data_IF_297663871202
#
_entry.id   IF_297663871202
#
_cell.length_a   1.000
_cell.length_b   1.000
_cell.length_c   1.000
_cell.angle_alpha   90.00
_cell.angle_beta   90.00
_cell.angle_gamma   90.00
#
_symmetry.space_group_name_H-M   'P 1'
#
loop_
_entity.id
_entity.type
_entity.pdbx_description
1 polymer ?
#
# COMPACT_ATOMS: atom_id res chain seq x y z
N UNK A 1 52.31 -5.93 -36.11
CA UNK A 1 52.52 -6.51 -34.62
C UNK A 1 50.94 -6.38 -34.85
N UNK A 2 50.32 -7.86 -34.71
CA UNK A 2 48.73 -7.56 -34.24
C UNK A 2 47.97 -7.16 -33.08
N UNK A 3 46.34 -6.46 -34.23
CA UNK A 3 45.93 -5.20 -33.37
C UNK A 3 45.48 -5.87 -31.41
N UNK A 4 45.59 -6.97 -30.93
CA UNK A 4 45.31 -7.16 -29.79
C UNK A 4 45.71 -8.18 -29.49
N UNK A 5 46.38 -8.07 -28.09
CA UNK A 5 47.07 -8.63 -27.02
C UNK A 5 45.80 -9.44 -26.75
N UNK A 6 46.34 -11.01 -27.15
CA UNK A 6 45.21 -12.63 -26.38
C UNK A 6 45.29 -12.48 -25.16
N UNK A 7 43.85 -12.14 -24.51
CA UNK A 7 43.85 -11.94 -23.09
C UNK A 7 42.95 -13.70 -22.83
N UNK A 8 43.81 -13.81 -21.51
CA UNK A 8 42.83 -14.97 -21.03
C UNK A 8 42.28 -14.83 -19.59
N UNK A 9 41.61 -15.70 -19.22
CA UNK A 9 40.84 -15.57 -18.11
C UNK A 9 41.58 -15.97 -16.96
N UNK A 10 41.87 -15.50 -15.82
CA UNK A 10 42.22 -15.20 -14.58
C UNK A 10 41.49 -16.46 -13.45
N UNK A 11 40.66 -16.69 -14.54
CA UNK A 11 39.50 -17.29 -13.19
C UNK A 11 40.15 -19.10 -13.69
N UNK A 12 39.54 -19.40 -15.26
CA UNK A 12 39.80 -20.52 -15.76
C UNK A 12 40.90 -20.73 -16.66
N UNK A 13 41.51 -19.89 -17.00
CA UNK A 13 42.60 -20.07 -17.98
C UNK A 13 42.27 -19.73 -19.06
N UNK A 14 41.20 -19.73 -20.03
CA UNK A 14 40.62 -19.86 -21.19
C UNK A 14 41.03 -18.62 -22.00
N UNK A 15 41.28 -19.09 -22.99
CA UNK A 15 41.05 -17.57 -23.82
C UNK A 15 39.88 -16.69 -24.11
N UNK A 16 39.87 -15.62 -24.11
CA UNK A 16 39.45 -14.51 -23.97
C UNK A 16 38.92 -14.33 -25.13
N UNK A 17 37.90 -13.81 -25.69
CA UNK A 17 37.19 -13.32 -27.21
C UNK A 17 37.53 -11.78 -27.28
N UNK A 18 37.26 -11.39 -28.44
CA UNK A 18 37.06 -9.78 -28.86
C UNK A 18 36.14 -9.38 -27.49
N UNK A 19 35.09 -9.61 -27.33
CA UNK A 19 33.85 -8.62 -26.64
C UNK A 19 33.20 -9.83 -26.01
N UNK A 20 34.18 -10.53 -25.15
CA UNK A 20 33.86 -11.40 -23.75
C UNK A 20 34.93 -10.96 -22.49
N UNK A 21 35.48 -9.90 -23.01
CA UNK A 21 36.69 -9.54 -21.70
C UNK A 21 35.64 -8.90 -20.45
N UNK A 22 35.42 -8.98 -19.59
CA UNK A 22 35.08 -8.23 -18.45
C UNK A 22 36.68 -7.72 -17.62
N UNK A 23 36.97 -6.45 -17.62
CA UNK A 23 38.01 -6.16 -17.10
C UNK A 23 37.89 -6.03 -15.63
N UNK A 24 38.62 -6.80 -14.56
CA UNK A 24 38.64 -6.75 -13.09
C UNK A 24 39.79 -5.62 -13.07
N UNK A 25 39.89 -5.06 -11.59
CA UNK A 25 41.12 -4.39 -11.01
C UNK A 25 42.09 -4.69 -11.54
N UNK A 26 42.65 -6.35 -11.09
CA UNK A 26 44.09 -6.67 -11.09
C UNK A 26 43.97 -7.65 -12.06
N UNK A 27 42.51 -8.14 -12.95
CA UNK A 27 43.15 -9.28 -13.81
C UNK A 27 42.04 -9.05 -14.80
N UNK A 28 41.17 -10.46 -15.36
CA UNK A 28 40.58 -10.15 -16.82
C UNK A 28 39.61 -11.71 -16.45
N UNK A 29 38.54 -11.20 -16.62
CA UNK A 29 37.22 -12.72 -16.53
C UNK A 29 36.52 -13.10 -17.82
N UNK A 30 36.51 -13.86 -17.97
CA UNK A 30 35.50 -14.09 -19.35
C UNK A 30 33.91 -14.44 -19.02
N UNK A 31 33.04 -14.49 -20.28
CA UNK A 31 31.92 -14.21 -20.02
C UNK A 31 31.27 -15.53 -19.17
N UNK A 32 31.99 -17.12 -19.42
CA UNK A 32 31.41 -17.86 -18.36
C UNK A 32 31.02 -18.05 -17.52
N UNK A 33 32.90 -17.59 -17.01
CA UNK A 33 33.38 -17.49 -15.19
C UNK A 33 31.86 -16.52 -14.79
N UNK A 34 32.01 -14.99 -15.66
CA UNK A 34 31.05 -14.02 -15.30
C UNK A 34 29.36 -14.39 -14.84
N UNK A 35 28.97 -15.54 -15.63
CA UNK A 35 27.93 -15.91 -16.02
C UNK A 35 27.46 -17.07 -14.46
N UNK A 36 28.15 -17.49 -13.75
CA UNK A 36 28.34 -18.20 -12.40
C UNK A 36 28.17 -17.44 -11.22
N UNK A 37 28.39 -15.97 -11.60
CA UNK A 37 28.62 -15.11 -10.49
C UNK A 37 27.02 -14.96 -9.90
N UNK A 38 26.53 -14.64 -8.95
CA UNK A 38 25.26 -14.06 -8.32
C UNK A 38 24.88 -13.04 -9.17
N UNK A 39 23.52 -13.32 -9.48
CA UNK A 39 22.71 -11.99 -10.60
C UNK A 39 22.76 -11.11 -9.32
N UNK A 40 23.32 -11.15 -8.26
CA UNK A 40 23.02 -9.69 -7.20
C UNK A 40 23.97 -9.92 -6.63
N UNK A 41 25.41 -9.92 -7.11
CA UNK A 41 26.61 -9.83 -6.69
C UNK A 41 27.09 -8.34 -7.15
N UNK A 42 27.21 -7.62 -6.17
CA UNK A 42 27.29 -5.62 -6.32
C UNK A 42 28.86 -5.60 -6.97
N UNK A 43 28.97 -4.55 -7.45
CA UNK A 43 30.50 -4.23 -7.80
C UNK A 43 31.04 -5.15 -9.09
N UNK A 44 30.71 -5.93 -9.59
CA UNK A 44 31.23 -6.93 -10.02
C UNK A 44 32.42 -6.17 -11.05
N UNK A 45 32.37 -5.40 -11.68
CA UNK A 45 32.99 -4.67 -12.85
C UNK A 45 34.48 -3.86 -11.65
N UNK A 46 34.00 -3.76 -10.73
CA UNK A 46 34.85 -3.07 -9.77
C UNK A 46 36.42 -3.76 -8.88
N UNK A 47 35.72 -5.41 -8.87
CA UNK A 47 36.14 -6.72 -7.82
C UNK A 47 37.70 -6.98 -8.24
N UNK A 48 38.39 -7.20 -7.44
CA UNK A 48 39.72 -8.10 -7.79
C UNK A 48 39.27 -9.24 -7.85
N UNK A 49 40.55 -10.35 -8.53
CA UNK A 49 40.28 -12.03 -8.92
C UNK A 49 40.13 -12.25 -8.00
N UNK A 50 40.64 -12.10 -6.46
CA UNK A 50 40.37 -12.89 -5.47
C UNK A 50 39.04 -12.42 -4.92
N UNK A 51 38.52 -11.49 -4.63
CA UNK A 51 36.52 -11.47 -4.28
C UNK A 51 35.91 -12.45 -5.67
N UNK A 52 36.04 -12.09 -7.00
CA UNK A 52 35.50 -13.22 -7.68
C UNK A 52 35.54 -14.38 -7.41
N UNK A 53 37.14 -15.04 -6.92
CA UNK A 53 36.84 -16.45 -6.58
C UNK A 53 36.08 -17.08 -5.58
N UNK A 54 36.47 -15.81 -4.50
CA UNK A 54 35.66 -16.30 -3.27
C UNK A 54 34.42 -16.46 -3.66
N UNK A 55 33.47 -15.05 -4.37
CA UNK A 55 31.94 -15.69 -4.38
C UNK A 55 31.95 -16.66 -5.80
N UNK A 56 32.61 -16.89 -6.49
CA UNK A 56 32.85 -18.49 -7.08
C UNK A 56 32.62 -19.66 -6.16
N UNK A 57 33.64 -19.66 -5.11
CA UNK A 57 33.67 -20.40 -4.05
C UNK A 57 31.94 -20.48 -3.16
N UNK A 58 31.76 -19.17 -2.88
CA UNK A 58 30.25 -18.91 -2.15
C UNK A 58 29.61 -19.48 -2.75
N UNK A 59 29.00 -19.47 -4.54
CA UNK A 59 27.87 -19.68 -5.46
C UNK A 59 28.02 -21.49 -5.68
N UNK A 60 29.07 -22.50 -5.26
CA UNK A 60 29.21 -23.64 -4.88
C UNK A 60 28.74 -24.07 -3.92
N UNK A 61 29.08 -23.52 -2.56
CA UNK A 61 28.71 -24.02 -1.38
C UNK A 61 26.64 -23.55 -1.19
N UNK A 62 26.17 -22.60 -2.19
CA UNK A 62 25.18 -22.17 -2.15
C UNK A 62 24.34 -23.03 -2.75
N UNK A 63 24.88 -24.49 -3.81
CA UNK A 63 24.56 -25.61 -4.52
C UNK A 63 24.23 -26.68 -3.30
N UNK A 64 24.45 -26.36 -2.37
CA UNK A 64 24.29 -27.45 -1.38
C UNK A 64 22.60 -27.11 -0.42
N UNK A 65 22.57 -25.45 -0.19
CA UNK A 65 21.46 -24.91 0.34
C UNK A 65 20.21 -24.70 -0.94
N UNK A 66 20.50 -24.76 -2.39
CA UNK A 66 19.10 -25.15 -3.23
C UNK A 66 19.11 -26.37 -3.56
N UNK A 67 19.70 -27.30 -3.02
CA UNK A 67 19.19 -28.65 -2.92
C UNK A 67 18.35 -29.41 -1.75
N UNK A 68 19.12 -28.22 -0.77
CA UNK A 68 17.91 -28.73 0.49
C UNK A 68 16.98 -27.86 0.71
N UNK A 69 16.81 -26.78 -0.03
CA UNK A 69 15.50 -25.52 0.03
C UNK A 69 14.61 -26.19 -0.23
N UNK A 70 13.11 -26.09 0.43
CA UNK A 70 11.93 -26.51 0.17
C UNK A 70 11.38 -25.85 0.94
N UNK A 71 10.89 -24.60 -0.38
CA UNK A 71 9.68 -23.54 0.01
C UNK A 71 8.37 -24.02 0.33
N UNK A 72 7.80 -23.75 1.67
CA UNK A 72 6.81 -23.90 2.05
C UNK A 72 6.01 -22.60 1.88
N UNK A 73 6.43 -21.27 1.07
CA UNK A 73 5.51 -20.43 0.94
C UNK A 73 6.00 -19.46 -0.18
N UNK A 74 5.42 -19.35 -0.94
CA UNK A 74 5.22 -18.52 -2.03
C UNK A 74 4.85 -17.17 -1.99
N UNK A 75 4.90 -16.18 -1.94
CA UNK A 75 4.87 -14.54 -2.65
C UNK A 75 4.87 -14.15 -3.52
N UNK A 76 3.76 -14.46 -4.67
CA UNK A 76 3.77 -14.65 -5.89
C UNK A 76 3.43 -13.03 -6.67
N UNK A 77 4.44 -12.34 -7.66
CA UNK A 77 4.12 -11.27 -8.62
C UNK A 77 3.57 -11.57 -10.16
N UNK A 78 4.19 -10.48 -10.83
CA UNK A 78 3.82 -10.70 -12.09
C UNK A 78 5.48 -11.37 -12.94
N UNK A 79 5.89 -10.67 -12.13
CA UNK A 79 7.77 -11.43 -12.35
C UNK A 79 8.24 -11.98 -11.34
N UNK A 80 9.06 -11.44 -10.69
CA UNK A 80 9.70 -12.20 -9.13
C UNK A 80 8.72 -12.36 -8.13
N UNK A 81 9.25 -13.52 -8.12
CA UNK A 81 8.36 -13.98 -6.49
C UNK A 81 9.48 -14.59 -5.53
N UNK A 82 8.74 -14.52 -4.43
CA UNK A 82 9.91 -14.41 -2.97
C UNK A 82 9.50 -16.03 -3.10
N UNK A 83 10.12 -16.52 -2.37
CA UNK A 83 10.24 -18.67 -2.04
C UNK A 83 10.60 -18.25 -0.38
N UNK A 84 10.13 -18.79 0.05
CA UNK A 84 10.53 -18.89 1.22
C UNK A 84 10.70 -20.05 1.83
N UNK A 85 11.30 -20.94 2.77
CA UNK A 85 11.64 -22.37 3.57
C UNK A 85 11.27 -21.76 5.03
N UNK A 86 9.85 -21.29 5.56
CA UNK A 86 9.66 -21.60 6.58
C UNK A 86 10.48 -22.10 7.73
N UNK A 87 10.92 -23.52 7.40
CA UNK A 87 11.45 -24.68 8.62
C UNK A 87 13.07 -24.12 8.33
N UNK A 88 13.68 -24.12 7.31
CA UNK A 88 15.35 -23.31 7.44
C UNK A 88 15.31 -21.81 8.05
N UNK A 89 14.12 -20.90 7.97
CA UNK A 89 14.43 -19.37 7.57
C UNK A 89 15.09 -18.91 6.79
N UNK A 90 14.80 -19.70 5.59
CA UNK A 90 15.88 -18.75 4.32
C UNK A 90 14.74 -18.84 2.90
N UNK A 91 15.41 -17.88 2.42
CA UNK A 91 14.36 -17.23 1.11
C UNK A 91 15.43 -17.39 -0.11
N UNK A 92 14.47 -17.34 -1.04
CA UNK A 92 15.35 -16.65 -2.11
C UNK A 92 14.07 -15.93 -3.07
N UNK A 93 15.17 -15.02 -3.91
CA UNK A 93 13.86 -14.17 -5.23
C UNK A 93 13.93 -14.54 -6.31
N UNK A 94 13.25 -15.54 -7.48
CA UNK A 94 13.20 -15.60 -8.54
C UNK A 94 12.14 -15.46 -9.16
N UNK A 95 12.14 -15.12 -11.19
CA UNK A 95 11.03 -15.20 -11.71
C UNK A 95 10.45 -16.57 -11.81
N UNK A 96 11.55 -17.80 -12.10
CA UNK A 96 10.82 -19.14 -11.71
C UNK A 96 12.44 -20.06 -10.69
N UNK A 97 11.73 -21.05 -10.28
CA UNK A 97 13.04 -21.61 -9.07
C UNK A 97 13.12 -22.82 -9.82
N UNK A 98 13.72 -21.99 -10.46
CA UNK A 98 14.93 -23.11 -10.88
C UNK A 98 16.01 -23.62 -10.14
N UNK A 99 16.21 -24.91 -9.74
CA UNK A 99 17.27 -25.52 -8.88
C UNK A 99 18.72 -25.50 -9.97
N UNK A 100 18.89 -25.65 -10.89
CA UNK A 100 19.70 -25.47 -12.08
C UNK A 100 20.63 -24.30 -12.48
N UNK A 101 19.64 -22.77 -11.94
CA UNK A 101 20.50 -21.69 -11.92
C UNK A 101 20.86 -21.76 -10.76
N UNK A 102 21.23 -22.52 -10.08
CA UNK A 102 21.54 -22.02 -8.98
C UNK A 102 21.22 -21.19 -8.26
N UNK A 103 19.81 -20.53 -7.59
CA UNK A 103 19.48 -19.26 -7.08
C UNK A 103 20.11 -19.06 -5.60
N UNK A 104 20.04 -17.72 -5.45
CA UNK A 104 20.93 -17.59 -3.48
C UNK A 104 20.19 -17.67 -2.80
N UNK A 105 20.44 -18.89 -2.28
CA UNK A 105 19.58 -18.95 -0.86
C UNK A 105 19.94 -18.56 0.55
N UNK A 106 19.08 -17.51 0.82
CA UNK A 106 19.68 -16.43 1.81
C UNK A 106 18.65 -16.62 3.10
N UNK A 107 19.91 -16.26 4.24
CA UNK A 107 18.77 -16.51 5.73
C UNK A 107 17.90 -15.35 5.79
N UNK A 108 17.33 -15.75 6.02
CA UNK A 108 15.63 -14.59 6.70
C UNK A 108 16.78 -13.33 7.69
N UNK A 109 17.49 -13.78 8.21
CA UNK A 109 18.34 -13.06 9.06
C UNK A 109 19.56 -11.87 9.14
N UNK A 110 19.63 -12.32 7.92
CA UNK A 110 20.41 -11.20 7.18
C UNK A 110 19.63 -9.86 6.66
N UNK A 111 18.68 -9.94 6.51
CA UNK A 111 17.53 -9.08 5.70
C UNK A 111 17.81 -8.00 7.12
N UNK A 112 18.20 -6.56 6.92
CA UNK A 112 18.43 -5.20 6.93
C UNK A 112 16.98 -4.37 7.26
N UNK A 113 16.16 -4.87 5.97
CA UNK A 113 15.43 -4.17 5.78
C UNK A 113 14.86 -4.22 3.91
N UNK A 114 13.43 -3.84 3.46
CA UNK A 114 12.97 -4.04 2.80
C UNK A 114 12.00 -2.87 2.23
N UNK A 115 11.97 -2.26 0.78
CA UNK A 115 11.14 -1.56 0.73
C UNK A 115 10.23 -1.49 -0.81
N UNK A 116 8.60 -1.10 -0.88
CA UNK A 116 8.40 -1.32 -2.19
C UNK A 116 8.46 0.47 -3.00
N UNK A 117 8.82 0.36 -3.69
CA UNK A 117 9.20 1.51 -4.84
C UNK A 117 8.47 1.40 -5.81
N UNK A 118 7.80 2.68 -6.49
CA UNK A 118 7.31 2.75 -7.62
C UNK A 118 7.63 3.96 -8.38
N UNK A 119 7.69 3.63 -9.65
CA UNK A 119 8.84 4.39 -10.64
C UNK A 119 7.63 4.66 -11.78
N UNK A 120 7.00 6.02 -11.73
CA UNK A 120 6.13 6.71 -12.91
C UNK A 120 6.78 7.35 -13.95
N UNK A 121 6.52 6.97 -15.05
CA UNK A 121 6.91 7.53 -16.34
C UNK A 121 5.83 8.30 -17.03
N UNK A 122 6.31 9.57 -17.21
CA UNK A 122 5.50 10.03 -17.86
C UNK A 122 5.81 10.97 -19.32
N UNK A 123 4.56 10.41 -20.14
CA UNK A 123 5.02 10.70 -22.00
C UNK A 123 4.20 11.86 -22.53
N UNK A 124 4.70 12.53 -22.66
CA UNK A 124 4.08 13.70 -23.77
C UNK A 124 3.20 13.36 -24.90
N UNK A 125 2.22 13.19 -24.99
CA UNK A 125 1.40 12.68 -26.29
C UNK A 125 1.16 13.57 -27.38
N UNK A 126 1.65 13.39 -28.90
CA UNK A 126 1.46 13.91 -29.85
C UNK A 126 0.58 14.05 -31.05
N UNK A 127 0.20 14.52 -31.70
CA UNK A 127 -0.88 14.12 -32.67
C UNK A 127 0.31 14.52 -34.23
N UNK A 128 -0.04 13.66 -35.19
CA UNK A 128 0.44 13.84 -36.72
C UNK A 128 -0.75 14.56 -37.40
N UNK A 129 -0.01 15.87 -37.65
CA UNK A 129 -0.84 16.94 -38.64
C UNK A 129 -1.10 16.49 -39.83
N UNK A 130 -1.52 16.80 -40.76
CA UNK A 130 -2.10 16.32 -42.11
C UNK A 130 -0.57 16.25 -43.03
N UNK A 131 0.94 16.96 -43.02
CA UNK A 131 1.87 16.96 -43.51
C UNK A 131 2.70 16.03 -42.82
N UNK A 132 2.56 15.32 -41.60
CA UNK A 132 3.23 14.37 -41.25
C UNK A 132 3.87 14.79 -39.97
N UNK A 133 3.84 16.09 -39.55
CA UNK A 133 5.01 16.41 -38.19
C UNK A 133 4.42 16.83 -37.24
N UNK A 134 5.13 16.34 -36.11
CA UNK A 134 4.47 15.86 -34.40
C UNK A 134 4.38 17.03 -33.82
N UNK A 135 2.98 17.28 -34.00
CA UNK A 135 2.66 18.21 -32.90
C UNK A 135 2.18 18.20 -31.61
N UNK A 136 2.12 18.99 -30.74
CA UNK A 136 1.69 18.95 -29.19
C UNK A 136 0.18 19.38 -29.29
N UNK A 137 -0.43 18.39 -28.14
CA UNK A 137 -1.48 18.52 -28.12
C UNK A 137 -1.76 20.12 -27.21
N UNK A 138 -2.88 21.30 -27.38
CA UNK A 138 -3.13 22.39 -26.68
C UNK A 138 -4.19 22.18 -25.68
N UNK A 139 -4.58 21.91 -24.53
CA UNK A 139 -3.19 21.71 -23.81
C UNK A 139 -2.91 20.42 -23.67
N UNK A 140 -0.87 20.36 -23.32
CA UNK A 140 -0.36 19.18 -23.55
C UNK A 140 -0.74 18.19 -23.08
N UNK A 141 -1.06 16.69 -23.27
CA UNK A 141 -1.86 15.63 -23.16
C UNK A 141 -0.50 14.71 -22.79
N UNK A 142 -0.53 13.82 -21.48
CA UNK A 142 0.24 12.85 -21.05
C UNK A 142 0.15 11.79 -20.68
N UNK A 143 0.67 10.32 -21.01
CA UNK A 143 0.15 9.36 -20.48
C UNK A 143 1.64 8.87 -19.32
N UNK A 144 0.85 8.07 -18.84
CA UNK A 144 1.68 7.59 -17.68
C UNK A 144 2.03 6.02 -17.36
N UNK A 145 3.03 5.70 -17.47
CA UNK A 145 3.56 3.99 -17.06
C UNK A 145 4.18 4.02 -15.90
N UNK A 146 3.79 2.94 -15.56
CA UNK A 146 4.33 2.19 -13.99
C UNK A 146 5.32 1.12 -13.84
N UNK A 147 6.68 1.39 -12.88
CA UNK A 147 7.04 0.28 -12.95
C UNK A 147 7.35 -0.38 -11.05
N UNK A 148 7.25 -1.20 -10.38
CA UNK A 148 7.31 -1.53 -9.22
C UNK A 148 8.44 -2.36 -9.36
N UNK A 149 9.14 -2.04 -8.01
CA UNK A 149 10.24 -2.57 -7.79
C UNK A 149 10.57 -3.12 -6.09
N UNK A 150 10.54 -4.35 -5.58
CA UNK A 150 10.81 -4.56 -4.16
C UNK A 150 12.17 -4.73 -4.06
N UNK A 151 12.67 -3.77 -3.21
CA UNK A 151 14.08 -3.85 -2.65
C UNK A 151 14.28 -4.43 -1.09
N UNK A 152 15.09 -5.42 -1.03
CA UNK A 152 15.58 -6.66 0.37
C UNK A 152 17.03 -5.94 0.30
N UNK A 153 17.15 -5.05 1.40
CA UNK A 153 18.59 -4.88 1.90
C UNK A 153 19.23 -6.10 2.85
N UNK A 154 20.56 -6.11 3.04
CA UNK A 154 21.46 -7.45 3.46
C UNK A 154 22.41 -7.49 3.96
N UNK A 155 22.67 -7.72 5.30
CA UNK A 155 24.35 -7.91 5.84
C UNK A 155 24.95 -9.06 5.21
N UNK A 156 25.11 -8.98 3.74
CA UNK A 156 26.06 -10.50 3.14
C UNK A 156 27.04 -9.46 2.01
N UNK A 157 28.68 -10.43 2.47
CA UNK A 157 29.64 -10.23 2.27
C UNK A 157 29.89 -9.46 0.59
N UNK A 158 29.11 -9.79 -0.15
CA UNK A 158 28.50 -9.71 -1.85
C UNK A 158 27.25 -9.64 -2.15
N UNK A 159 26.33 -9.19 -1.31
CA UNK A 159 24.64 -8.82 -2.15
C UNK A 159 24.10 -7.81 -0.92
N UNK A 160 24.24 -6.42 -1.08
CA UNK A 160 23.98 -5.71 -0.09
C UNK A 160 22.27 -5.29 -0.63
N UNK A 161 21.88 -5.31 -1.93
CA UNK A 161 20.67 -5.06 -2.25
C UNK A 161 20.50 -6.11 -3.60
N UNK A 162 18.73 -6.23 -3.17
CA UNK A 162 17.96 -6.82 -4.05
C UNK A 162 17.42 -6.51 -4.61
N UNK A 163 17.20 -5.97 -5.82
CA UNK A 163 16.28 -4.83 -6.30
C UNK A 163 15.23 -6.06 -7.43
N UNK A 164 14.21 -6.52 -7.02
CA UNK A 164 13.29 -6.90 -7.80
C UNK A 164 12.51 -6.26 -8.72
N UNK A 165 12.25 -6.42 -9.87
CA UNK A 165 11.12 -5.99 -10.79
C UNK A 165 9.91 -6.29 -10.16
N UNK A 166 8.78 -6.38 -9.78
CA UNK A 166 7.38 -7.17 -9.69
C UNK A 166 6.40 -6.91 -10.74
N UNK A 167 6.30 -6.56 -11.85
CA UNK A 167 5.65 -6.27 -13.20
C UNK A 167 6.82 -6.84 -14.33
N UNK A 168 5.61 -7.53 -15.20
CA UNK A 168 6.93 -8.41 -16.33
C UNK A 168 7.40 -7.49 -17.48
N UNK A 169 6.14 -6.48 -17.44
CA UNK A 169 5.85 -5.55 -18.71
C UNK A 169 5.49 -3.87 -18.20
N UNK A 170 5.91 -2.82 -18.77
CA UNK A 170 5.42 -1.52 -17.96
C UNK A 170 3.59 -1.38 -17.80
N UNK A 171 3.27 -0.85 -17.18
CA UNK A 171 1.94 -0.78 -16.85
C UNK A 171 1.41 0.47 -17.16
N UNK A 172 0.55 0.56 -17.88
CA UNK A 172 -0.08 2.03 -18.33
C UNK A 172 -1.49 2.39 -16.95
N UNK A 173 -1.64 3.83 -17.24
CA UNK A 173 -2.77 4.14 -16.59
C UNK A 173 -3.79 3.36 -16.54
N UNK A 174 -4.05 2.90 -17.51
CA UNK A 174 -5.18 2.07 -17.67
C UNK A 174 -5.52 1.06 -16.87
N UNK A 175 -4.06 0.15 -17.25
CA UNK A 175 -3.90 -1.18 -16.44
C UNK A 175 -4.24 -1.07 -14.44
N UNK A 176 -5.30 -0.48 -14.71
CA UNK A 176 -5.61 -0.88 -12.64
C UNK A 176 -5.61 -1.94 -11.88
N UNK A 177 -6.37 -3.00 -12.66
CA UNK A 177 -6.31 -3.97 -12.08
C UNK A 177 -5.18 -4.95 -12.06
N UNK A 178 -3.91 -4.58 -13.23
CA UNK A 178 -2.86 -5.20 -13.21
C UNK A 178 -1.89 -4.89 -11.46
N UNK A 179 -2.21 -3.19 -11.87
CA UNK A 179 -1.43 -2.27 -10.86
C UNK A 179 -1.47 -2.66 -9.51
N UNK A 180 -2.69 -3.02 -9.24
CA UNK A 180 -3.24 -3.07 -7.82
C UNK A 180 -2.83 -5.07 -7.37
N UNK A 181 -2.72 -5.41 -8.49
CA UNK A 181 -2.33 -7.17 -8.31
C UNK A 181 -1.04 -7.01 -7.79
N UNK A 182 -0.25 -6.44 -8.44
CA UNK A 182 1.32 -6.38 -8.43
C UNK A 182 1.74 -5.34 -7.01
N UNK A 183 1.00 -4.36 -6.38
CA UNK A 183 0.98 -3.52 -5.46
C UNK A 183 0.79 -4.23 -3.98
N UNK A 184 -0.49 -5.19 -3.80
CA UNK A 184 -0.37 -6.23 -3.03
C UNK A 184 0.48 -7.26 -3.20
N UNK A 185 0.87 -7.76 -4.18
CA UNK A 185 2.17 -8.52 -3.99
C UNK A 185 3.66 -8.41 -3.19
N UNK A 186 3.79 -6.49 -3.56
CA UNK A 186 4.92 -6.11 -2.49
C UNK A 186 4.33 -5.67 -1.72
N UNK A 187 3.07 -5.62 -1.13
CA UNK A 187 2.73 -4.96 0.05
C UNK A 187 2.71 -6.48 0.92
N UNK A 188 2.16 -7.54 0.17
CA UNK A 188 2.66 -8.98 1.13
C UNK A 188 3.83 -9.12 1.14
N UNK A 189 5.04 -9.22 0.34
CA UNK A 189 6.51 -9.26 0.62
C UNK A 189 6.82 -8.38 1.58
N UNK A 190 6.39 -7.26 1.96
CA UNK A 190 6.99 -6.34 3.12
C UNK A 190 6.46 -6.96 3.90
N UNK A 191 5.04 -6.64 4.43
CA UNK A 191 4.51 -7.36 5.55
C UNK A 191 4.91 -8.40 6.31
N UNK A 192 5.40 -9.64 5.51
CA UNK A 192 5.74 -10.85 5.63
C UNK A 192 7.30 -10.62 5.91
N UNK A 193 8.31 -10.08 5.30
CA UNK A 193 10.00 -9.80 5.58
C UNK A 193 9.93 -8.96 7.07
N UNK A 194 8.77 -7.99 7.10
CA UNK A 194 9.16 -6.80 8.60
C UNK A 194 8.87 -8.05 9.57
N UNK A 195 7.62 -8.44 9.47
CA UNK A 195 6.95 -9.80 10.42
C UNK A 195 8.24 -10.51 10.98
N UNK A 196 8.77 -11.13 10.01
CA UNK A 196 9.82 -12.56 10.38
C UNK A 196 11.27 -12.09 10.67
N UNK A 197 11.86 -10.38 10.62
CA UNK A 197 13.05 -10.06 10.73
C UNK A 197 12.43 -9.06 12.09
N UNK A 198 12.02 -8.91 12.16
CA UNK A 198 11.75 -6.99 13.29
C UNK A 198 12.58 -5.93 12.66
N UNK A 199 12.61 -6.33 10.85
CA UNK A 199 12.96 -5.02 10.91
C UNK A 199 11.70 -3.94 10.47
N UNK A 200 12.35 -2.92 11.33
CA UNK A 200 11.23 -1.80 11.05
C UNK A 200 11.59 -1.04 9.72
N UNK A 201 10.47 -1.16 8.97
CA UNK A 201 10.72 -0.19 7.57
C UNK A 201 11.98 1.11 7.95
N UNK A 202 12.84 0.93 7.08
CA UNK A 202 14.06 1.68 6.88
C UNK A 202 13.60 2.95 6.64
N UNK A 203 13.24 4.02 7.40
CA UNK A 203 12.22 5.23 7.20
C UNK A 203 13.63 6.49 6.49
N UNK A 204 13.11 6.54 5.28
CA UNK A 204 13.71 8.01 4.89
C UNK A 204 14.02 7.98 3.48
N UNK A 205 13.39 7.76 2.11
CA UNK A 205 13.36 7.77 0.97
C UNK A 205 11.79 8.43 0.25
N UNK A 206 11.66 9.12 0.87
CA UNK A 206 9.92 10.03 0.53
C UNK A 206 9.88 11.26 0.58
N UNK A 207 10.05 12.16 0.07
CA UNK A 207 9.80 13.57 0.35
C UNK A 207 8.53 14.41 1.11
N UNK A 208 9.14 14.75 2.35
CA UNK A 208 7.89 16.04 2.84
C UNK A 208 6.80 15.56 2.68
N UNK A 209 5.60 15.38 3.96
CA UNK A 209 4.66 15.60 4.26
C UNK A 209 3.83 14.89 4.61
N UNK A 210 3.20 15.18 5.99
CA UNK A 210 2.12 14.21 7.07
C UNK A 210 2.30 12.95 7.29
N UNK A 211 2.34 12.25 7.83
CA UNK A 211 2.44 10.84 8.06
C UNK A 211 0.64 10.51 8.96
N UNK A 212 -0.23 9.59 8.48
CA UNK A 212 -0.78 8.81 8.53
C UNK A 212 -0.47 7.40 9.14
N UNK A 213 -0.53 6.71 10.31
CA UNK A 213 -0.69 5.99 11.09
C UNK A 213 -1.81 5.34 11.81
N UNK A 214 -2.29 3.85 10.78
CA UNK A 214 -3.14 3.16 11.76
C UNK A 214 -2.54 2.08 12.63
N UNK A 215 -3.06 2.17 13.93
CA UNK A 215 -2.56 1.61 15.31
C UNK A 215 -2.59 2.21 16.29
N UNK A 216 -2.81 1.31 17.46
CA UNK A 216 -2.66 1.51 18.70
C UNK A 216 -1.65 1.99 19.29
N UNK A 217 -1.41 3.64 19.55
CA UNK A 217 -0.28 4.27 20.21
C UNK A 217 -0.36 5.03 21.15
N UNK A 218 0.27 4.49 22.07
CA UNK A 218 0.91 5.85 23.26
C UNK A 218 1.65 6.51 23.59
N UNK A 219 1.46 8.19 23.23
CA UNK A 219 2.57 9.06 23.12
C UNK A 219 2.82 10.08 24.11
N UNK A 220 3.83 10.12 24.74
CA UNK A 220 4.41 10.11 26.09
C UNK A 220 4.58 12.08 26.33
N UNK A 221 5.18 12.87 24.55
CA UNK A 221 5.03 13.90 24.52
C UNK A 221 5.54 13.81 22.29
N UNK A 222 4.11 14.62 22.19
CA UNK A 222 4.17 14.80 20.52
C UNK A 222 2.84 15.13 19.77
N UNK A 223 3.67 15.58 18.71
CA UNK A 223 2.31 16.01 17.69
C UNK A 223 1.98 14.69 16.86
N UNK A 224 0.69 14.32 17.08
CA UNK A 224 -0.19 13.06 15.96
C UNK A 224 -1.48 12.85 15.72
N UNK A 225 -1.12 12.05 14.60
CA UNK A 225 -2.75 12.05 13.92
C UNK A 225 -2.61 10.39 13.78
N UNK A 226 -3.98 10.20 15.15
CA UNK A 226 -4.15 8.73 14.79
C UNK A 226 -5.82 8.51 15.07
N UNK A 227 -5.76 6.87 13.72
CA UNK A 227 -6.78 6.68 13.48
C UNK A 227 -7.66 5.41 14.56
N UNK A 228 -8.26 5.40 15.58
CA UNK A 228 -8.45 4.08 16.68
C UNK A 228 -7.77 4.77 17.82
N UNK A 229 -8.04 3.74 18.50
CA UNK A 229 -8.19 4.36 20.36
C UNK A 229 -6.35 4.65 20.75
N UNK A 230 -6.62 5.92 21.45
CA UNK A 230 -5.39 6.46 21.64
C UNK A 230 -5.63 7.25 23.08
N UNK A 231 -4.52 7.33 24.01
CA UNK A 231 -4.21 8.04 24.94
C UNK A 231 -2.78 8.96 24.89
N UNK A 232 -3.20 10.23 25.10
CA UNK A 232 -1.93 11.28 25.07
C UNK A 232 -1.65 11.92 26.77
N UNK A 233 -0.78 12.09 27.27
CA UNK A 233 -0.26 12.52 28.40
C UNK A 233 -0.33 13.89 28.36
N UNK A 234 0.58 14.62 26.96
CA UNK A 234 1.02 15.86 27.04
C UNK A 234 1.13 16.04 25.76
N UNK A 235 -0.19 16.96 24.94
CA UNK A 235 0.46 17.24 23.39
C UNK A 235 -0.42 17.93 22.74
N UNK A 236 -0.60 18.41 21.21
CA UNK A 236 -1.73 18.28 20.43
C UNK A 236 -2.31 17.25 19.58
N UNK A 237 -3.15 16.92 19.47
CA UNK A 237 -3.52 15.84 18.56
C UNK A 237 -5.01 15.55 18.16
N UNK A 238 -4.80 15.23 16.77
CA UNK A 238 -6.47 14.85 16.10
C UNK A 238 -6.68 13.24 16.02
N UNK A 239 -7.93 12.43 17.23
CA UNK A 239 -7.85 11.54 17.01
C UNK A 239 -9.48 10.97 16.48
N UNK A 240 -9.46 10.39 15.42
CA UNK A 240 -10.56 9.73 14.70
C UNK A 240 -10.84 8.74 15.84
N UNK A 241 -12.09 8.67 16.06
CA UNK A 241 -12.32 7.47 17.52
C UNK A 241 -12.68 7.82 18.51
N UNK A 242 -12.47 7.12 19.67
CA UNK A 242 -12.10 7.38 21.26
C UNK A 242 -10.81 7.69 21.71
N UNK A 243 -10.95 8.26 22.27
CA UNK A 243 -9.68 9.07 22.98
C UNK A 243 -9.71 9.97 24.41
N UNK A 244 -8.41 9.83 25.00
CA UNK A 244 -8.29 10.58 26.43
C UNK A 244 -6.86 11.52 26.16
N UNK A 245 -7.01 12.41 26.89
CA UNK A 245 -6.35 13.68 27.23
C UNK A 245 -5.75 14.26 28.30
N UNK A 246 -4.87 13.93 29.12
CA UNK A 246 -4.55 14.17 30.05
C UNK A 246 -3.96 15.80 30.22
N UNK A 247 -3.18 16.33 29.77
CA UNK A 247 -2.75 17.66 29.61
C UNK A 247 -2.84 18.54 27.82
N UNK A 248 -3.36 18.92 27.10
CA UNK A 248 -3.28 19.54 26.26
C UNK A 248 -4.47 20.04 25.25
N UNK A 249 -4.40 20.34 23.77
CA UNK A 249 -5.39 20.90 22.98
C UNK A 249 -5.21 19.59 22.21
N UNK A 250 -6.94 19.23 21.98
CA UNK A 250 -7.17 18.14 20.93
C UNK A 250 -8.61 18.39 19.65
N UNK A 251 -8.70 17.73 19.00
CA UNK A 251 -9.46 17.24 18.25
C UNK A 251 -10.00 15.91 18.32
N UNK A 252 -11.35 15.74 18.83
CA UNK A 252 -11.71 14.13 18.87
C UNK A 252 -12.92 13.96 17.82
N UNK A 253 -13.52 14.04 16.52
CA UNK A 253 -14.67 12.96 16.58
C UNK A 253 -14.85 11.89 17.02
N UNK A 254 -15.73 12.27 17.74
CA UNK A 254 -16.42 10.88 18.45
C UNK A 254 -16.47 11.02 19.73
N UNK A 255 -16.31 10.42 20.56
CA UNK A 255 -16.56 9.90 21.83
C UNK A 255 -15.29 10.28 22.92
N UNK A 256 -14.79 10.94 23.63
CA UNK A 256 -13.80 11.56 24.32
C UNK A 256 -13.82 12.33 25.50
N UNK A 257 -12.22 12.10 25.97
CA UNK A 257 -12.42 12.92 27.88
C UNK A 257 -10.85 13.61 27.90
N UNK A 258 -11.47 14.74 28.16
CA UNK A 258 -9.94 16.10 28.38
C UNK A 258 -10.25 16.33 30.05
N UNK A 259 -8.79 15.58 30.78
CA UNK A 259 -9.06 16.08 32.02
C UNK A 259 -8.57 17.35 32.57
N UNK A 260 -7.67 18.02 31.70
CA UNK A 260 -6.93 19.42 31.63
C UNK A 260 -6.41 20.52 30.55
N UNK A 261 -7.44 20.99 29.84
CA UNK A 261 -7.06 21.34 28.78
C UNK A 261 -8.31 22.18 27.85
N UNK A 262 -7.82 22.38 26.66
CA UNK A 262 -8.59 23.12 25.51
C UNK A 262 -9.33 21.89 24.61
N UNK A 263 -10.68 21.74 24.05
CA UNK A 263 -10.51 20.52 23.64
C UNK A 263 -11.73 20.91 22.29
N UNK A 264 -12.31 19.98 20.96
CA UNK A 264 -13.64 20.79 20.29
C UNK A 264 -13.64 18.89 19.86
N UNK A 265 -14.88 18.67 20.58
CA UNK A 265 -15.24 17.17 20.05
C UNK A 265 -16.83 17.31 19.64
N UNK A 266 -16.70 17.24 18.14
CA UNK A 266 -18.34 16.84 17.45
C UNK A 266 -18.68 15.35 17.91
N UNK A 267 -19.59 15.49 19.03
CA UNK A 267 -20.08 14.03 19.36
C UNK A 267 -20.05 14.35 20.99
N UNK A 268 -20.43 12.72 21.67
CA UNK A 268 -20.52 13.00 23.23
C UNK A 268 -19.14 13.12 23.78
N UNK A 269 -19.32 14.14 25.14
CA UNK A 269 -17.86 14.20 25.21
C UNK A 269 -17.79 14.63 27.17
N UNK A 270 -17.01 14.60 27.57
CA UNK A 270 -16.59 15.35 28.81
C UNK A 270 -15.37 16.20 29.38
N UNK A 271 -15.24 16.83 30.07
CA UNK A 271 -14.79 17.54 30.61
C UNK A 271 -14.25 18.12 32.04
N UNK A 272 -13.15 17.45 32.58
CA UNK A 272 -13.31 17.61 33.93
C UNK A 272 -13.04 19.16 34.05
N UNK A 273 -11.81 19.77 33.48
CA UNK A 273 -11.02 21.14 33.99
C UNK A 273 -10.72 21.98 32.32
N UNK A 274 -11.48 22.62 32.60
CA UNK A 274 -10.39 23.36 31.11
C UNK A 274 -11.94 24.37 30.31
N UNK A 275 -11.49 24.62 29.05
CA UNK A 275 -11.97 25.51 27.91
C UNK A 275 -12.72 24.60 26.94
N UNK A 276 -13.81 24.49 26.94
CA UNK A 276 -14.60 23.35 25.44
C UNK A 276 -15.64 23.63 25.14
N UNK A 277 -15.46 23.79 23.30
CA UNK A 277 -16.49 23.40 22.36
C UNK A 277 -16.93 22.38 22.15
N UNK A 278 -18.11 21.60 22.19
CA UNK A 278 -18.86 20.46 22.16
C UNK A 278 -19.89 20.45 21.26
N UNK A 279 -20.01 20.88 20.03
CA UNK A 279 -21.60 20.48 19.02
C UNK A 279 -21.86 19.10 19.58
N UNK A 280 -23.37 18.78 20.41
CA UNK A 280 -23.53 17.76 20.69
C UNK A 280 -24.46 18.00 22.59
N UNK A 281 -23.90 16.26 22.77
CA UNK A 281 -24.59 16.21 24.32
C UNK A 281 -23.23 16.02 24.92
N UNK A 282 -22.93 16.56 26.32
CA UNK A 282 -21.78 17.11 26.83
C UNK A 282 -22.21 17.83 28.30
N UNK A 283 -20.94 17.45 29.25
CA UNK A 283 -20.86 17.52 30.30
C UNK A 283 -19.25 18.45 30.85
N UNK A 284 -19.70 19.55 31.60
CA UNK A 284 -18.40 19.71 32.05
C UNK A 284 -18.20 20.07 33.56
N UNK A 285 -17.14 20.11 34.59
CA UNK A 285 -17.30 19.59 35.52
C UNK A 285 -16.40 21.04 36.83
N UNK A 286 -16.10 21.97 35.53
CA UNK A 286 -15.30 22.96 36.25
C UNK A 286 -14.53 23.66 35.12
N UNK A 287 -15.16 24.89 34.41
CA UNK A 287 -14.62 25.59 33.66
C UNK A 287 -15.89 26.65 32.14
N UNK A 288 -15.39 26.79 31.50
CA UNK A 288 -16.30 27.40 30.76
C UNK A 288 -16.65 26.99 29.17
N UNK A 289 -17.40 26.58 29.03
CA UNK A 289 -17.89 25.86 27.56
C UNK A 289 -18.81 26.51 26.62
N UNK A 290 -19.06 26.51 25.37
CA UNK A 290 -20.19 26.69 24.63
C UNK A 290 -20.60 25.28 24.37
N UNK A 291 -21.75 24.90 24.87
CA UNK A 291 -22.45 23.64 23.47
C UNK A 291 -23.46 24.11 22.70
N UNK A 292 -22.95 23.77 21.43
CA UNK A 292 -24.58 23.95 20.46
C UNK A 292 -25.65 22.44 20.87
N UNK A 293 -25.95 22.48 21.98
CA UNK A 293 -27.13 21.08 22.14
C UNK A 293 -28.04 21.25 23.54
N UNK A 294 -27.52 20.09 24.06
CA UNK A 294 -28.26 19.81 25.72
C UNK A 294 -27.00 19.39 26.58
N UNK A 295 -26.64 20.08 27.67
CA UNK A 295 -25.59 19.83 28.21
C UNK A 295 -25.45 20.44 29.62
N UNK A 296 -24.48 19.51 30.36
CA UNK A 296 -24.95 19.96 32.32
C UNK A 296 -23.41 20.72 32.76
N UNK A 297 -23.18 21.06 33.35
CA UNK A 297 -22.37 22.17 34.07
C UNK A 297 -22.75 22.46 35.73
N UNK A 298 -21.88 21.72 36.12
CA UNK A 298 -21.60 22.04 38.30
C UNK A 298 -20.96 22.61 38.39
N UNK A 299 -19.87 23.47 37.73
CA UNK A 299 -19.50 24.82 38.76
C UNK A 299 -18.49 25.71 37.75
N UNK A 300 -19.20 26.02 36.26
CA UNK A 300 -19.33 26.94 35.49
C UNK A 300 -19.86 27.75 35.06
N UNK A 301 -19.37 28.89 34.47
CA UNK A 301 -20.56 29.92 33.02
C UNK A 301 -20.31 29.26 31.91
N UNK A 302 -21.11 28.74 31.40
CA UNK A 302 -21.91 28.02 29.89
C UNK A 302 -23.21 29.31 29.11
N UNK A 303 -22.44 28.81 27.91
CA UNK A 303 -23.16 30.16 26.63
C UNK A 303 -23.80 28.61 26.34
N UNK A 304 -25.20 28.37 26.34
CA UNK A 304 -25.96 27.42 25.61
C UNK A 304 -27.22 28.00 24.55
N UNK A 305 -27.25 27.90 23.44
CA UNK A 305 -28.10 28.01 22.43
C UNK A 305 -29.51 27.12 22.77
N UNK A 306 -29.19 26.13 23.32
CA UNK A 306 -30.72 24.98 23.73
C UNK A 306 -30.55 25.02 25.58
N UNK A 307 -31.32 24.23 25.53
CA UNK A 307 -32.13 23.57 27.02
C UNK A 307 -30.65 23.04 27.58
N UNK A 308 -30.22 23.81 28.94
CA UNK A 308 -29.15 23.58 29.57
C UNK A 308 -29.68 23.23 31.29
N UNK A 309 -29.04 22.47 32.16
CA UNK A 309 -29.21 22.96 33.42
C UNK A 309 -27.94 22.96 34.15
N UNK A 310 -27.64 23.66 34.41
CA UNK A 310 -26.34 24.07 35.52
C UNK A 310 -27.23 24.20 37.22
N UNK A 311 -25.80 23.54 37.95
CA UNK A 311 -26.07 23.34 39.56
C UNK A 311 -25.42 24.50 40.54
N UNK A 312 -24.97 25.42 39.61
CA UNK A 312 -24.43 27.02 40.19
C UNK A 312 -23.29 27.61 39.34
N UNK A 313 -24.46 28.51 38.50
CA UNK A 313 -24.04 29.71 37.78
C UNK A 313 -25.25 30.69 36.98
N UNK A 314 -24.85 31.66 36.92
CA UNK A 314 -25.98 32.74 36.27
C UNK A 314 -25.77 32.30 34.67
N UNK A 315 -26.67 32.57 33.96
CA UNK A 315 -26.90 32.00 32.47
C UNK A 315 -27.10 33.42 31.52
N UNK A 316 -26.69 33.43 30.12
CA UNK A 316 -27.20 34.44 29.85
C UNK A 316 -27.67 33.93 28.49
N UNK A 317 -29.41 33.58 28.39
CA UNK A 317 -30.08 32.66 27.48
C UNK A 317 -30.15 34.02 26.19
N UNK A 318 -29.74 34.18 24.88
CA UNK A 318 -30.79 34.71 23.69
C UNK A 318 -32.05 34.46 23.64
N UNK A 319 -32.76 35.89 24.28
CA UNK A 319 -34.27 35.50 23.97
C UNK A 319 -35.19 35.37 22.53
N UNK A 320 -35.88 34.64 22.34
CA UNK A 320 -37.13 35.19 21.45
C UNK A 320 -37.81 34.66 21.57
N UNK A 321 -39.31 34.27 22.18
CA UNK A 321 -39.83 35.75 21.97
C UNK A 321 -41.37 35.71 20.80
N UNK A 322 -42.14 34.86 21.63
CA UNK A 322 -43.53 35.19 20.91
C UNK A 322 -44.43 34.29 19.61
N UNK A 323 -44.70 33.21 19.46
CA UNK A 323 -45.63 33.17 18.66
C UNK A 323 -47.68 33.81 19.32
N UNK A 324 -48.11 34.38 18.32
CA UNK A 324 -49.63 32.95 17.72
C UNK A 324 -49.93 32.94 16.44
N UNK A 325 -50.46 32.20 15.36
CA UNK A 325 -51.47 31.96 14.63
C UNK A 325 -50.75 31.41 13.33
N UNK A 326 -52.02 30.62 12.52
CA UNK A 326 -52.95 29.77 12.88
C UNK A 326 -52.82 28.30 11.64
N UNK A 327 -54.02 27.23 11.79
CA UNK A 327 -53.59 26.24 11.71
C UNK A 327 -54.45 25.59 10.13
N UNK A 328 -54.38 24.16 9.68
CA UNK A 328 -55.07 23.55 8.94
C UNK A 328 -54.35 23.12 7.81
N UNK A 329 -54.59 21.84 7.14
CA UNK A 329 -55.63 20.32 7.18
C UNK A 329 -55.15 19.34 6.58
N UNK A 330 -55.73 18.15 7.02
CA UNK A 330 -55.45 17.15 6.46
C UNK A 330 -55.67 16.58 5.07
N UNK A 331 -55.11 15.45 4.13
CA UNK A 331 -55.41 14.24 4.30
C UNK A 331 -55.03 13.39 3.03
N UNK A 332 -54.65 11.75 3.20
CA UNK A 332 -55.07 10.65 2.39
C UNK A 332 -54.86 10.61 1.18
N UNK A 333 -54.37 9.83 0.67
CA UNK A 333 -54.90 8.34 -0.04
C UNK A 333 -54.47 7.64 -1.01
N UNK A 334 -53.84 6.02 -0.63
CA UNK A 334 -53.71 4.76 -1.44
C UNK A 334 -52.60 4.68 -2.30
N UNK A 335 -52.30 3.81 -3.11
CA UNK A 335 -52.47 2.37 -3.12
C UNK A 335 -51.98 1.38 -3.51
N UNK A 336 -51.52 -0.05 -3.42
CA UNK A 336 -51.17 -1.41 -3.55
C UNK A 336 -50.11 -1.20 -4.88
N UNK A 337 -49.12 -2.56 -4.95
CA UNK A 337 -48.97 -3.57 -4.87
C UNK A 337 -47.66 -4.60 -4.71
N UNK A 338 -47.00 -5.31 -4.07
CA UNK A 338 -46.85 -6.44 -4.02
C UNK A 338 -46.37 -7.30 -5.26
N UNK A 339 -45.42 -7.92 -5.78
CA UNK A 339 -44.65 -9.02 -4.86
C UNK A 339 -43.58 -9.53 -5.31
N UNK A 340 -42.59 -10.00 -4.38
CA UNK A 340 -41.87 -11.08 -4.45
C UNK A 340 -41.29 -11.59 -5.80
N UNK A 341 -39.10 -12.33 -5.76
CA UNK A 341 -38.47 -12.69 -5.00
C UNK A 341 -37.82 -13.25 -5.74
N UNK A 342 -36.90 -13.51 -5.09
CA UNK A 342 -35.63 -14.90 -4.93
C UNK A 342 -35.41 -15.76 -6.12
N UNK A 343 -33.96 -16.06 -6.22
CA UNK A 343 -32.53 -16.20 -5.55
C UNK A 343 -31.28 -16.73 -6.15
N UNK A 344 -30.23 -16.93 -5.80
CA UNK A 344 -29.54 -17.37 -6.02
C UNK A 344 -28.65 -18.35 -7.93
N UNK A 345 -27.77 -19.11 -7.48
CA UNK A 345 -26.38 -18.84 -7.18
C UNK A 345 -25.78 -20.01 -8.50
N UNK A 346 -24.47 -19.78 -8.90
CA UNK A 346 -23.35 -20.24 -8.35
C UNK A 346 -22.91 -21.43 -9.72
N UNK A 347 -21.54 -20.72 -10.10
CA UNK A 347 -20.48 -21.88 -10.43
C UNK A 347 -20.64 -22.85 -11.62
N UNK A 348 -19.10 -23.16 -12.50
CA UNK A 348 -18.53 -24.35 -12.79
C UNK A 348 -17.99 -24.24 -14.34
N UNK A 349 -17.28 -24.16 -14.64
CA UNK A 349 -16.29 -24.16 -15.43
C UNK A 349 -16.25 -25.28 -16.83
N UNK A 350 -15.27 -24.46 -18.32
CA UNK A 350 -15.00 -24.83 -19.19
C UNK A 350 -15.68 -26.28 -20.20
N UNK A 351 -15.13 -26.37 -21.47
CA UNK A 351 -14.60 -25.84 -22.23
C UNK A 351 -14.79 -26.56 -24.03
N UNK A 352 -14.34 -25.65 -24.74
CA UNK A 352 -14.39 -25.81 -26.09
C UNK A 352 -15.88 -25.90 -27.46
N UNK A 353 -15.50 -25.29 -28.06
CA UNK A 353 -15.56 -25.68 -29.77
C UNK A 353 -17.00 -25.41 -30.29
N UNK A 354 -17.06 -24.45 -31.67
CA UNK A 354 -17.94 -24.42 -33.05
C UNK A 354 -19.47 -24.66 -32.60
N UNK A 355 -20.04 -22.90 -32.90
CA UNK A 355 -21.18 -22.68 -34.45
C UNK A 355 -22.38 -23.50 -34.60
N UNK A 356 -23.34 -22.60 -34.40
CA UNK A 356 -24.30 -22.52 -35.65
C UNK A 356 -25.41 -22.51 -35.37
N UNK A 357 -26.21 -21.45 -34.10
CA UNK A 357 -27.24 -22.06 -33.78
C UNK A 357 -27.84 -19.97 -33.83
N UNK A 358 -29.59 -20.08 -34.84
CA UNK A 358 -29.73 -18.73 -35.00
C UNK A 358 -30.30 -17.65 -33.31
N UNK A 359 -30.49 -16.44 -34.09
CA UNK A 359 -30.98 -15.90 -32.91
C UNK A 359 -32.02 -15.97 -31.75
N UNK A 360 -31.29 -15.87 -30.20
CA UNK A 360 -32.30 -16.07 -29.41
C UNK A 360 -32.05 -14.83 -28.16
N UNK A 361 -32.93 -14.97 -27.58
CA UNK A 361 -33.32 -13.92 -26.47
C UNK A 361 -32.29 -14.34 -24.58
N UNK A 362 -31.71 -13.23 -24.16
CA UNK A 362 -31.40 -13.36 -22.82
C UNK A 362 -31.77 -14.09 -22.05
N UNK A 363 -32.19 -14.61 -21.21
CA UNK A 363 -33.56 -14.91 -20.29
C UNK A 363 -32.56 -14.57 -19.00
N UNK A 364 -32.02 -13.77 -18.86
CA UNK A 364 -30.97 -13.18 -17.99
C UNK A 364 -31.31 -11.51 -17.83
N UNK A 365 -31.52 -10.84 -19.07
CA UNK A 365 -31.78 -9.67 -19.46
C UNK A 365 -33.02 -9.06 -20.48
N UNK A 366 -33.22 -9.90 -21.40
CA UNK A 366 -34.44 -9.67 -22.35
C UNK A 366 -33.45 -9.30 -23.68
N UNK A 367 -32.31 -9.00 -24.06
CA UNK A 367 -31.86 -8.88 -25.28
C UNK A 367 -31.94 -9.90 -26.49
N UNK A 368 -31.52 -9.78 -27.26
CA UNK A 368 -31.17 -10.43 -28.37
C UNK A 368 -30.10 -11.12 -29.11
N UNK A 369 -29.55 -11.83 -29.02
CA UNK A 369 -27.99 -12.20 -29.12
C UNK A 369 -28.08 -13.48 -30.20
N UNK A 370 -26.52 -13.54 -31.12
CA UNK A 370 -26.17 -14.44 -31.84
C UNK A 370 -25.65 -15.54 -31.53
N UNK A 371 -24.26 -14.79 -30.87
CA UNK A 371 -23.22 -15.72 -30.08
C UNK A 371 -23.46 -16.97 -29.10
N UNK A 372 -22.81 -17.53 -28.67
CA UNK A 372 -22.65 -18.19 -27.52
C UNK A 372 -23.26 -17.28 -26.20
N UNK A 373 -22.51 -16.07 -26.07
CA UNK A 373 -22.69 -15.19 -24.94
C UNK A 373 -23.77 -13.93 -25.28
N UNK A 374 -24.48 -13.63 -24.30
CA UNK A 374 -24.90 -12.16 -24.42
C UNK A 374 -23.89 -11.43 -24.10
N UNK A 375 -24.15 -10.16 -25.30
CA UNK A 375 -23.34 -9.12 -25.55
C UNK A 375 -23.56 -7.99 -24.24
N UNK A 376 -24.36 -7.95 -23.85
CA UNK A 376 -24.67 -7.16 -23.18
C UNK A 376 -25.13 -7.21 -21.44
N UNK A 377 -24.81 -8.97 -21.00
CA UNK A 377 -24.84 -8.59 -19.71
C UNK A 377 -23.75 -10.27 -19.49
N UNK A 378 -22.89 -10.54 -20.40
CA UNK A 378 -21.82 -12.07 -20.44
C UNK A 378 -22.39 -13.36 -20.30
N UNK A 379 -23.79 -13.65 -20.00
CA UNK A 379 -24.59 -14.86 -19.25
C UNK A 379 -24.47 -16.08 -20.94
N UNK A 380 -23.92 -17.10 -20.83
CA UNK A 380 -23.85 -18.07 -21.70
C UNK A 380 -25.94 -18.26 -22.31
N UNK A 381 -25.54 -18.71 -23.48
CA UNK A 381 -27.23 -18.93 -24.08
C UNK A 381 -27.12 -20.70 -23.31
N UNK A 382 -28.03 -20.53 -22.47
CA UNK A 382 -28.81 -22.24 -21.80
C UNK A 382 -29.28 -22.56 -23.05
#
# INVERSE_FOLDING_TARGET
MGLFDKKFCDVCGEKIGMLGNRKLEDGNLCKDCAKKLSPWFDDRRHSTLEEIKNQLQMREENRRLVSSFHPGRVIRSDRYNLYIDERQQMFTASVNLDREDNPDIISLSQITGCNLDVNETRTEEYRTDRDGERESYDPPRYSYSYDYYFYIYLNHPYIREMKLRLNSMDLSEDDRNRRHDVERAGQEMMSYLQNVTGCMAGGMGMNQGMGMQPGMGMNNQGMGMQSGMGMNSQGMGMQSGMGMNSQGMGMQPGMGMNSQGMGMQPGMGMNSQGMGMQPGMGMNNQGMGMQPGMGMNSQGMGMQPGMGMNNQGMNSQPGMGMNPNMPQNMNVQSCMGAAAGAAAGAAGAGFAGSTADGPWVCQSCGATNTGRFCESCGSPRK
#
